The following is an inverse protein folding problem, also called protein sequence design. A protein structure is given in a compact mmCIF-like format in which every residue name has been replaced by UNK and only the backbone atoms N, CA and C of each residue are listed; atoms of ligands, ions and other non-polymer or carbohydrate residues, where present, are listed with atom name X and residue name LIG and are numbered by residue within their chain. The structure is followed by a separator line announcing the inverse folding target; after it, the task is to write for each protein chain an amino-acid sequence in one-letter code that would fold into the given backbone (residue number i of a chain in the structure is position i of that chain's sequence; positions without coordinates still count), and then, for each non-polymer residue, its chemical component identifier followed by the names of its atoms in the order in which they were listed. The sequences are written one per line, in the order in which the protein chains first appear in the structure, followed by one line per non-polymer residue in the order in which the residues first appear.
data_IF_362749877452
#
_entry.id   IF_362749877452
#
_cell.length_a   1.000
_cell.length_b   1.000
_cell.length_c   1.000
_cell.angle_alpha   90.00
_cell.angle_beta   90.00
_cell.angle_gamma   90.00
#
_symmetry.space_group_name_H-M   'P 1'
#
loop_
_entity.id
_entity.type
_entity.pdbx_description
1 polymer ?
#
# COMPACT_ATOMS: atom_id res chain seq x y z
N UNK A 1 -27.63 21.55 21.01
CA UNK A 1 -27.34 20.14 20.21
C UNK A 1 -26.55 20.19 19.33
N UNK A 2 -25.60 19.57 19.18
CA UNK A 2 -24.72 19.24 18.26
C UNK A 2 -25.04 18.23 17.31
N UNK A 3 -25.99 18.37 16.41
CA UNK A 3 -25.86 17.34 14.99
C UNK A 3 -24.62 17.37 14.70
N UNK A 4 -24.45 15.73 14.91
CA UNK A 4 -23.51 15.10 13.97
C UNK A 4 -23.74 14.72 12.93
N UNK A 5 -23.39 15.44 11.99
CA UNK A 5 -23.55 15.38 10.30
C UNK A 5 -22.58 13.82 10.02
N UNK A 6 -23.09 12.80 10.12
CA UNK A 6 -22.03 11.71 9.47
C UNK A 6 -21.96 11.80 8.66
N UNK A 7 -21.08 12.08 8.30
CA UNK A 7 -20.20 11.99 6.23
C UNK A 7 -20.17 10.99 5.71
N UNK A 8 -21.19 10.61 5.09
CA UNK A 8 -20.77 9.90 4.20
C UNK A 8 -20.55 9.40 2.85
N UNK A 9 -19.56 9.01 2.94
CA UNK A 9 -18.53 8.86 1.48
C UNK A 9 -18.99 8.04 0.65
N UNK A 10 -19.33 8.68 -0.95
CA UNK A 10 -20.49 7.83 -2.00
C UNK A 10 -19.07 7.56 -2.92
N UNK A 11 -19.09 6.26 -3.41
CA UNK A 11 -18.20 6.33 -4.82
C UNK A 11 -19.08 6.50 -5.91
N UNK A 12 -18.26 7.61 -6.77
CA UNK A 12 -18.86 8.71 -8.12
C UNK A 12 -18.12 7.96 -9.02
N UNK A 13 -16.66 7.23 -9.09
CA UNK A 13 -15.96 6.84 -10.05
C UNK A 13 -14.84 6.00 -9.39
N UNK A 14 -14.99 5.01 -10.69
CA UNK A 14 -13.81 4.24 -10.37
C UNK A 14 -12.62 4.11 -11.67
N UNK A 15 -11.69 3.87 -11.42
CA UNK A 15 -10.62 3.74 -12.59
C UNK A 15 -10.03 2.46 -12.58
N UNK A 16 -9.41 2.05 -13.38
CA UNK A 16 -8.38 1.33 -13.47
C UNK A 16 -7.22 0.80 -14.61
N UNK A 17 -6.08 0.62 -14.50
CA UNK A 17 -4.93 1.06 -15.78
C UNK A 17 -4.06 0.37 -15.43
N UNK A 18 -3.82 -0.43 -16.72
CA UNK A 18 -2.96 -1.43 -16.73
C UNK A 18 -1.94 -0.86 -17.68
N UNK A 19 -0.63 -0.77 -17.69
CA UNK A 19 0.47 -0.24 -18.18
C UNK A 19 1.26 -1.56 -18.98
N UNK A 20 1.64 -1.23 -20.32
CA UNK A 20 2.65 -2.52 -21.03
C UNK A 20 2.83 -1.53 -22.19
N UNK A 21 4.37 -1.90 -22.21
CA UNK A 21 5.36 -1.66 -23.00
C UNK A 21 4.80 -0.01 -23.31
N UNK A 22 5.20 0.86 -22.13
CA UNK A 22 4.54 2.31 -21.96
C UNK A 22 3.36 3.07 -22.22
N UNK A 23 2.59 2.38 -22.68
CA UNK A 23 1.17 2.54 -22.93
C UNK A 23 0.60 2.28 -21.84
N UNK A 24 -0.87 3.09 -21.71
CA UNK A 24 -1.60 2.79 -20.46
C UNK A 24 -2.95 2.26 -21.10
N UNK A 25 -3.58 1.41 -20.61
CA UNK A 25 -4.67 1.13 -21.30
C UNK A 25 -5.60 1.54 -19.50
N UNK A 26 -6.48 2.55 -19.60
CA UNK A 26 -7.15 3.03 -18.89
C UNK A 26 -8.91 2.92 -18.88
N UNK A 27 -9.55 2.70 -17.91
CA UNK A 27 -10.67 1.85 -18.03
C UNK A 27 -11.25 2.86 -17.25
N UNK A 28 -12.53 3.88 -17.46
CA UNK A 28 -12.87 3.95 -15.65
C UNK A 28 -14.91 3.79 -15.67
N UNK A 29 -15.23 3.03 -15.09
CA UNK A 29 -16.61 3.35 -14.79
C UNK A 29 -16.99 3.58 -13.63
N UNK A 30 -18.36 4.10 -13.45
CA UNK A 30 -19.69 4.88 -12.45
C UNK A 30 -20.40 3.88 -11.73
N UNK A 31 -20.32 2.87 -11.92
CA UNK A 31 -21.22 1.23 -10.95
C UNK A 31 -20.13 0.82 -11.01
N UNK A 32 -20.62 0.07 -9.56
CA UNK A 32 -19.72 -1.56 -9.17
C UNK A 32 -20.01 -2.36 -10.12
N UNK A 33 -21.66 -2.88 -10.85
CA UNK A 33 -21.68 -3.60 -11.66
C UNK A 33 -20.72 -3.70 -12.91
N UNK A 34 -20.19 -2.01 -13.11
CA UNK A 34 -19.22 -2.10 -14.56
C UNK A 34 -18.34 -2.65 -13.79
N UNK A 35 -17.57 -2.40 -12.37
CA UNK A 35 -16.54 -2.79 -12.74
C UNK A 35 -16.00 -4.44 -12.11
N UNK A 36 -17.36 -5.50 -11.45
CA UNK A 36 -17.33 -6.08 -11.31
C UNK A 36 -17.44 -6.98 -13.21
N UNK A 37 -17.91 -6.54 -13.87
CA UNK A 37 -18.00 -6.76 -15.41
C UNK A 37 -16.62 -6.83 -15.83
N UNK A 38 -15.69 -5.84 -15.83
CA UNK A 38 -14.61 -5.45 -15.91
C UNK A 38 -13.09 -7.10 -15.15
N UNK A 39 -13.57 -7.05 -14.07
CA UNK A 39 -13.03 -8.22 -13.49
C UNK A 39 -13.23 -9.28 -13.99
N UNK A 40 -14.44 -9.68 -14.10
CA UNK A 40 -14.64 -11.08 -15.26
C UNK A 40 -13.72 -10.95 -15.97
N UNK A 41 -14.27 -9.82 -17.12
CA UNK A 41 -13.76 -9.85 -18.35
C UNK A 41 -12.18 -10.24 -18.23
N UNK A 42 -11.27 -9.26 -17.65
CA UNK A 42 -10.35 -9.68 -16.96
C UNK A 42 -9.52 -11.64 -16.96
N UNK A 43 -10.38 -11.85 -15.94
CA UNK A 43 -10.11 -13.41 -15.80
C UNK A 43 -10.00 -14.35 -16.39
N UNK A 44 -11.13 -13.95 -17.26
CA UNK A 44 -11.24 -14.76 -18.67
C UNK A 44 -10.23 -14.69 -19.86
N UNK A 45 -9.82 -12.99 -19.87
CA UNK A 45 -9.08 -13.10 -21.10
C UNK A 45 -7.78 -13.17 -20.63
N UNK A 46 -6.77 -13.25 -19.41
CA UNK A 46 -5.97 -13.09 -18.91
C UNK A 46 -5.66 -14.74 -18.57
N UNK A 47 -6.36 -15.41 -18.48
CA UNK A 47 -6.43 -17.08 -18.20
C UNK A 47 -6.10 -16.63 -16.79
N UNK A 48 -6.79 -16.17 -15.99
CA UNK A 48 -6.37 -16.23 -14.19
C UNK A 48 -7.23 -17.26 -13.63
N UNK A 49 -6.23 -18.01 -12.97
CA UNK A 49 -6.91 -19.09 -12.06
C UNK A 49 -6.21 -19.46 -10.47
N UNK A 50 -5.95 -20.38 -9.60
CA UNK A 50 -5.35 -20.63 -8.76
C UNK A 50 -3.92 -20.13 -8.04
N UNK A 51 -3.13 -20.19 -10.03
CA UNK A 51 -1.63 -20.44 -9.70
C UNK A 51 -1.27 -18.98 -10.44
N UNK A 52 -2.54 -18.64 -10.97
CA UNK A 52 -2.07 -17.63 -11.74
C UNK A 52 -2.80 -15.92 -11.73
N UNK A 53 -2.39 -15.62 -10.53
CA UNK A 53 -3.56 -14.19 -9.88
C UNK A 53 -2.70 -13.31 -10.74
N UNK A 54 -4.25 -12.29 -10.51
CA UNK A 54 -3.63 -10.78 -10.95
C UNK A 54 -3.22 -10.00 -9.77
N UNK A 55 -2.25 -9.01 -9.48
CA UNK A 55 -2.16 -8.32 -8.01
C UNK A 55 -2.52 -6.91 -8.98
N UNK A 56 -3.41 -6.20 -8.04
CA UNK A 56 -3.96 -4.64 -8.24
C UNK A 56 -3.52 -4.15 -7.15
N UNK A 57 -2.94 -3.12 -7.43
CA UNK A 57 -2.24 -2.07 -6.48
C UNK A 57 -3.54 -0.62 -6.51
N UNK A 58 -3.78 -0.66 -5.03
CA UNK A 58 -4.62 0.33 -4.56
C UNK A 58 -3.67 1.38 -3.88
N UNK A 59 -3.92 2.49 -4.33
CA UNK A 59 -3.29 3.47 -3.55
C UNK A 59 -4.01 3.89 -2.32
N UNK A 60 -3.98 3.85 -1.04
CA UNK A 60 -4.48 3.81 0.35
C UNK A 60 -5.61 3.24 0.29
N UNK A 61 -5.07 1.74 0.27
CA UNK A 61 -6.47 0.33 0.11
C UNK A 61 -6.90 0.46 1.29
N UNK A 62 -6.46 0.86 2.11
CA UNK A 62 -7.16 1.19 3.62
C UNK A 62 -8.87 1.93 3.71
N UNK A 63 -8.56 2.80 3.25
CA UNK A 63 -9.46 3.85 2.51
C UNK A 63 -10.51 3.35 1.32
N UNK A 64 -10.18 2.74 0.65
CA UNK A 64 -10.89 2.09 -0.65
C UNK A 64 -11.26 0.60 0.10
N UNK A 65 -10.86 0.36 0.50
CA UNK A 65 -11.73 -1.48 1.34
C UNK A 65 -13.23 -0.78 1.91
N UNK A 66 -12.89 -0.04 2.20
CA UNK A 66 -14.22 0.47 2.78
C UNK A 66 -15.43 0.42 2.19
N UNK A 67 -15.59 1.05 0.54
CA UNK A 67 -16.34 1.03 -0.28
C UNK A 67 -16.49 -0.50 -0.41
N UNK A 68 -15.47 -1.07 -0.63
CA UNK A 68 -15.23 -2.55 -1.55
C UNK A 68 -15.80 -3.79 -0.42
N UNK A 69 -15.32 -3.83 0.56
CA UNK A 69 -14.97 -4.77 1.87
C UNK A 69 -16.57 -5.75 1.63
N UNK A 70 -17.70 -5.15 1.77
CA UNK A 70 -19.27 -5.79 1.60
C UNK A 70 -19.63 -6.06 -0.10
N UNK A 71 -18.78 -6.20 -0.73
CA UNK A 71 -19.01 -5.99 -2.08
C UNK A 71 -18.43 -7.46 -2.69
N UNK A 72 -17.41 -8.18 -1.93
CA UNK A 72 -16.48 -9.54 -2.02
C UNK A 72 -16.39 -10.01 -1.27
N UNK A 73 -16.77 -12.18 -1.06
CA UNK A 73 -16.53 -12.63 -0.94
C UNK A 73 -14.64 -12.52 -0.14
N UNK A 74 -14.12 -12.03 0.99
CA UNK A 74 -12.91 -12.04 0.85
C UNK A 74 -12.32 -13.43 1.42
N UNK A 75 -11.10 -14.29 0.78
CA UNK A 75 -10.50 -15.15 1.28
C UNK A 75 -9.82 -15.12 2.24
N UNK A 76 -9.18 -14.04 2.05
CA UNK A 76 -7.86 -13.41 2.73
C UNK A 76 -7.71 -12.26 2.83
N UNK A 77 -7.68 -11.35 4.10
CA UNK A 77 -7.45 -10.05 4.77
C UNK A 77 -6.21 -9.63 5.75
N UNK A 78 -5.42 -8.96 5.21
CA UNK A 78 -4.59 -8.96 5.95
C UNK A 78 -4.06 -7.36 6.23
N UNK A 79 -4.43 -7.07 7.87
CA UNK A 79 -4.06 -5.59 8.01
C UNK A 79 -2.96 -5.57 9.45
N UNK A 80 -2.56 -4.44 9.07
CA UNK A 80 -1.65 -4.11 10.61
C UNK A 80 -2.27 -3.42 11.80
N UNK A 81 -3.27 -3.31 11.51
CA UNK A 81 -4.20 -2.04 12.30
C UNK A 81 -5.77 -2.18 11.67
N UNK A 82 -6.69 -1.98 12.59
CA UNK A 82 -8.46 -1.80 12.34
C UNK A 82 -8.15 -1.01 11.26
N UNK A 83 -8.12 -0.27 10.63
CA UNK A 83 -7.87 0.38 9.40
C UNK A 83 -6.53 0.52 8.49
N UNK A 84 -5.37 -0.68 8.71
CA UNK A 84 -4.51 -0.59 7.96
C UNK A 84 -4.02 -1.91 6.76
N UNK A 85 -5.27 -2.06 6.08
CA UNK A 85 -4.78 -3.01 4.83
C UNK A 85 -4.09 -3.07 3.95
N UNK A 86 -3.62 -3.75 4.28
CA UNK A 86 -2.01 -3.70 3.37
C UNK A 86 -2.20 -4.80 2.11
N UNK A 87 -2.89 -5.95 2.27
CA UNK A 87 -3.71 -6.94 1.23
C UNK A 87 -4.88 -7.42 1.67
N UNK A 88 -5.67 -7.68 0.27
CA UNK A 88 -7.10 -8.75 0.57
C UNK A 88 -6.74 -9.32 -0.62
N UNK A 89 -7.43 -10.69 -0.53
CA UNK A 89 -7.38 -11.86 -1.98
C UNK A 89 -9.10 -12.26 -1.85
N UNK A 90 -9.69 -11.73 -3.11
CA UNK A 90 -10.77 -12.30 -3.88
C UNK A 90 -10.91 -13.46 -4.68
N UNK A 91 -10.78 -14.57 -5.08
CA UNK A 91 -10.79 -14.84 -6.08
C UNK A 91 -9.30 -15.45 -6.64
N UNK A 92 -9.21 -14.82 -7.78
CA UNK A 92 -7.49 -14.79 -8.78
C UNK A 92 -7.14 -13.64 -8.57
N UNK A 93 -7.97 -12.53 -7.71
CA UNK A 93 -7.52 -11.37 -7.87
C UNK A 93 -6.95 -10.96 -5.99
N UNK A 94 -5.64 -10.20 -6.21
CA UNK A 94 -4.91 -9.81 -4.63
C UNK A 94 -4.70 -8.45 -5.06
N UNK A 95 -5.71 -7.48 -4.03
CA UNK A 95 -5.33 -6.36 -4.32
C UNK A 95 -4.45 -6.28 -2.89
N UNK A 96 -3.19 -4.98 -3.37
CA UNK A 96 -2.07 -4.78 -2.68
C UNK A 96 -2.31 -2.91 -2.15
N UNK A 97 -1.65 -2.18 -1.32
CA UNK A 97 -1.70 -1.13 -0.63
C UNK A 97 -0.54 -0.37 -1.09
N UNK A 98 -0.42 0.22 -2.35
CA UNK A 98 1.12 1.25 -2.73
C UNK A 98 1.13 2.32 -1.61
N UNK A 99 0.33 3.04 -0.92
CA UNK A 99 0.73 3.95 0.08
C UNK A 99 1.72 2.88 0.82
N UNK A 100 1.27 1.84 1.49
CA UNK A 100 2.56 1.30 2.88
C UNK A 100 3.02 1.08 2.07
N UNK A 101 3.43 0.79 0.76
CA UNK A 101 4.70 0.46 0.16
C UNK A 101 5.66 1.74 -0.11
N UNK A 102 5.21 2.81 -0.77
CA UNK A 102 5.54 3.84 -0.63
C UNK A 102 6.13 4.49 0.55
N UNK A 103 5.39 5.06 1.59
CA UNK A 103 5.30 5.70 2.78
C UNK A 103 4.95 7.39 2.10
N UNK A 104 4.26 7.54 0.73
CA UNK A 104 4.02 8.58 0.21
C UNK A 104 2.42 8.65 -0.18
N UNK A 105 2.11 9.97 -0.24
CA UNK A 105 1.33 10.75 -0.66
C UNK A 105 1.12 10.52 -2.66
N UNK A 106 0.17 10.42 -3.53
CA UNK A 106 0.71 10.36 -4.65
C UNK A 106 1.44 11.26 -5.20
N UNK A 107 0.55 12.89 -4.99
CA UNK A 107 1.49 14.01 -5.49
C UNK A 107 3.12 13.70 -4.97
N UNK A 108 3.44 13.36 -4.16
CA UNK A 108 4.69 13.26 -3.49
C UNK A 108 5.47 12.36 -3.73
N UNK A 109 4.80 10.92 -4.18
CA UNK A 109 5.23 9.41 -4.92
C UNK A 109 5.61 10.11 -6.16
N UNK A 110 4.92 11.01 -6.95
CA UNK A 110 5.51 11.38 -8.33
C UNK A 110 6.53 12.27 -8.19
N UNK A 111 6.88 12.98 -7.60
CA UNK A 111 7.95 14.16 -7.45
C UNK A 111 9.18 13.06 -6.60
N UNK A 112 9.23 12.26 -5.49
CA UNK A 112 10.14 11.52 -5.23
C UNK A 112 11.09 10.73 -6.36
N UNK A 113 10.14 9.96 -7.06
CA UNK A 113 10.02 8.98 -7.93
C UNK A 113 10.32 9.63 -9.42
N UNK A 114 10.02 10.97 -9.29
CA UNK A 114 10.28 11.59 -10.72
C UNK A 114 9.60 11.01 -11.99
N UNK A 115 8.39 10.50 -11.55
CA UNK A 115 7.83 10.30 -12.84
C UNK A 115 6.93 11.32 -13.68
N UNK A 116 6.48 10.22 -14.89
CA UNK A 116 6.23 10.89 -16.19
C UNK A 116 4.74 11.83 -15.56
N UNK A 117 4.51 11.03 -15.49
CA UNK A 117 2.84 11.48 -14.72
C UNK A 117 2.86 12.78 -13.27
N UNK A 118 2.00 13.41 -13.47
CA UNK A 118 2.20 13.97 -12.18
C UNK A 118 0.49 14.15 -11.88
N UNK A 119 0.18 14.57 -10.55
CA UNK A 119 -0.56 14.74 -9.88
C UNK A 119 -1.41 16.18 -10.49
N UNK A 120 -2.74 16.39 -11.21
CA UNK A 120 -3.06 17.60 -11.40
C UNK A 120 -4.12 17.92 -9.72
N UNK A 121 -4.77 19.01 -9.73
CA UNK A 121 -5.42 19.37 -8.68
C UNK A 121 -6.95 19.12 -9.14
N UNK A 122 -7.65 19.15 -8.38
CA UNK A 122 -9.20 18.70 -8.57
C UNK A 122 -10.00 19.86 -7.41
N UNK A 123 -10.93 20.15 -7.59
CA UNK A 123 -11.62 20.55 -6.59
C UNK A 123 -12.39 19.81 -6.19
N UNK A 124 -12.80 19.59 -4.28
CA UNK A 124 -12.75 18.76 -3.56
C UNK A 124 -14.27 18.93 -2.67
N UNK A 125 -14.38 20.07 -2.71
CA UNK A 125 -15.96 21.02 -2.36
C UNK A 125 -17.04 20.52 -2.73
N UNK A 126 -17.00 20.06 -4.23
CA UNK A 126 -18.06 19.78 -5.02
C UNK A 126 -18.52 18.67 -4.74
N UNK A 127 -19.58 18.79 -4.56
CA UNK A 127 -20.07 17.11 -4.13
C UNK A 127 -20.32 16.36 -5.74
N UNK A 128 -19.82 15.45 -5.70
CA UNK A 128 -20.05 14.37 -6.80
C UNK A 128 -21.04 13.26 -6.58
N UNK A 129 -22.11 12.61 -7.36
CA UNK A 129 -22.70 11.43 -7.40
C UNK A 129 -22.16 10.72 -8.19
N UNK A 130 -22.64 8.99 -8.50
CA UNK A 130 -22.14 8.68 -9.91
C UNK A 130 -23.19 8.92 -11.17
N UNK A 131 -24.22 10.11 -11.00
CA UNK A 131 -24.86 10.75 -12.25
C UNK A 131 -24.41 12.12 -12.44
N UNK A 132 -23.40 12.65 -11.99
CA UNK A 132 -23.02 13.82 -12.25
C UNK A 132 -21.96 13.47 -12.97
N UNK A 133 -22.30 14.74 -14.12
CA UNK A 133 -21.26 14.60 -15.70
C UNK A 133 -20.45 15.30 -14.88
N UNK A 134 -19.00 14.50 -15.55
CA UNK A 134 -17.95 15.05 -15.04
C UNK A 134 -16.68 15.49 -16.78
N UNK A 135 -16.14 16.31 -16.13
CA UNK A 135 -15.61 17.24 -17.13
C UNK A 135 -14.16 16.70 -17.81
N UNK A 136 -13.93 16.81 -18.48
CA UNK A 136 -12.58 16.31 -19.10
C UNK A 136 -11.21 15.96 -18.39
N UNK A 137 -11.39 17.74 -17.67
CA UNK A 137 -10.16 17.81 -16.42
C UNK A 137 -10.30 17.33 -15.40
N UNK A 138 -11.96 16.57 -15.02
CA UNK A 138 -11.71 15.97 -14.02
C UNK A 138 -11.35 14.17 -14.19
N UNK A 139 -11.71 13.65 -15.24
CA UNK A 139 -11.51 12.88 -15.80
C UNK A 139 -10.17 12.90 -15.88
N UNK A 140 -9.06 13.57 -16.12
CA UNK A 140 -7.71 13.00 -16.69
C UNK A 140 -7.32 13.20 -15.52
N UNK A 141 -7.86 13.92 -14.14
CA UNK A 141 -7.13 13.91 -12.97
C UNK A 141 -7.56 12.29 -12.32
N UNK A 142 -7.96 11.79 -12.70
CA UNK A 142 -8.92 10.25 -12.16
C UNK A 142 -8.20 9.32 -13.02
N UNK A 143 -7.41 9.33 -13.65
CA UNK A 143 -6.67 8.73 -14.79
C UNK A 143 -5.09 8.62 -14.54
N UNK A 144 -5.00 10.10 -14.23
CA UNK A 144 -3.38 10.43 -13.52
C UNK A 144 -3.06 10.06 -12.22
N UNK A 145 -4.19 10.12 -11.12
CA UNK A 145 -3.69 9.18 -10.13
C UNK A 145 -3.43 7.55 -10.37
N UNK A 146 -4.41 6.94 -11.30
CA UNK A 146 -3.56 5.16 -11.44
C UNK A 146 -2.33 5.28 -12.20
N UNK A 147 -2.25 6.47 -13.11
CA UNK A 147 -0.44 6.17 -14.22
C UNK A 147 0.08 6.39 -13.30
N UNK A 148 0.43 7.00 -12.01
CA UNK A 148 1.00 7.05 -10.94
C UNK A 148 1.59 5.93 -10.58
N UNK A 149 0.57 5.20 -9.91
CA UNK A 149 0.79 4.15 -9.35
C UNK A 149 1.16 2.78 -10.37
N UNK A 150 0.76 3.13 -11.69
CA UNK A 150 1.32 2.26 -12.59
C UNK A 150 2.83 2.30 -12.68
N UNK A 151 3.25 3.33 -13.16
CA UNK A 151 4.58 4.07 -13.12
C UNK A 151 5.54 3.75 -11.74
N UNK A 152 5.14 3.81 -10.34
CA UNK A 152 5.77 3.42 -9.30
C UNK A 152 6.04 2.03 -9.26
N UNK A 153 4.64 1.15 -9.45
CA UNK A 153 4.92 -0.29 -9.50
C UNK A 153 6.03 -1.10 -10.77
N UNK A 154 5.83 -0.17 -11.80
CA UNK A 154 6.56 -0.65 -12.97
C UNK A 154 8.44 -0.23 -12.34
N UNK A 155 8.59 0.64 -11.58
CA UNK A 155 9.88 1.12 -11.09
C UNK A 155 10.42 -0.10 -9.94
N UNK A 156 9.58 -0.78 -9.19
CA UNK A 156 9.15 -1.91 -8.39
C UNK A 156 10.09 -3.30 -9.39
N UNK A 157 8.57 -3.60 -9.93
CA UNK A 157 8.86 -4.95 -10.55
C UNK A 157 10.67 -4.80 -11.01
N UNK A 158 11.37 -3.95 -12.00
CA UNK A 158 12.66 -3.27 -12.16
C UNK A 158 13.62 -3.51 -10.95
N UNK A 159 13.20 -3.05 -9.51
CA UNK A 159 14.00 -3.63 -8.55
C UNK A 159 14.07 -4.74 -8.22
N UNK A 160 12.44 -5.46 -8.30
CA UNK A 160 12.35 -6.72 -7.61
C UNK A 160 12.53 -8.08 -8.82
N UNK A 161 12.47 -7.54 -9.95
CA UNK A 161 12.54 -8.64 -11.09
C UNK A 161 10.93 -9.26 -11.19
N UNK A 162 9.82 -9.33 -10.29
CA UNK A 162 8.62 -9.80 -10.49
C UNK A 162 7.66 -9.10 -9.27
N UNK A 163 6.79 -9.00 -9.95
CA UNK A 163 5.67 -8.47 -8.95
C UNK A 163 5.49 -9.02 -7.97
N UNK A 164 5.25 -10.24 -7.76
CA UNK A 164 4.71 -11.09 -6.69
C UNK A 164 6.12 -10.78 -5.64
N UNK A 165 7.44 -10.44 -5.70
CA UNK A 165 7.99 -10.16 -4.83
C UNK A 165 8.26 -9.11 -3.96
N UNK A 166 7.59 -8.26 -4.80
CA UNK A 166 8.08 -7.20 -3.88
C UNK A 166 7.22 -7.12 -2.59
N UNK A 167 7.46 -6.14 -1.58
CA UNK A 167 7.28 -5.93 -0.37
C UNK A 167 5.67 -5.37 -0.29
N UNK A 168 5.36 -6.29 0.89
CA UNK A 168 4.16 -5.16 0.99
C UNK A 168 3.87 -3.44 1.41
N UNK A 169 4.91 -3.42 2.54
CA UNK A 169 5.25 -2.08 2.74
C UNK A 169 6.44 -1.80 3.15
N UNK A 170 6.82 -0.48 3.36
CA UNK A 170 7.99 0.33 3.34
C UNK A 170 9.31 -0.41 4.46
N UNK A 171 8.71 -0.71 5.15
CA UNK A 171 9.30 -1.61 6.68
C UNK A 171 9.68 -2.82 5.63
N UNK A 172 8.87 -3.85 5.20
CA UNK A 172 9.32 -4.75 4.46
C UNK A 172 10.69 -4.85 3.89
N UNK A 173 10.54 -3.45 2.93
CA UNK A 173 11.12 -3.55 1.98
C UNK A 173 12.67 -3.32 2.27
N UNK A 174 12.80 -2.25 3.55
CA UNK A 174 14.22 -2.44 4.23
C UNK A 174 14.62 -3.43 5.32
N UNK A 175 13.53 -4.40 5.79
CA UNK A 175 13.90 -5.46 6.05
C UNK A 175 14.34 -6.02 4.98
N UNK A 176 13.98 -6.50 3.78
CA UNK A 176 14.13 -7.38 2.87
C UNK A 176 15.66 -7.04 2.64
N UNK A 177 16.19 -6.10 2.16
CA UNK A 177 17.46 -5.49 1.75
C UNK A 177 19.06 -5.46 2.85
N UNK A 178 18.07 -4.97 3.74
CA UNK A 178 18.96 -5.50 5.18
C UNK A 178 19.22 -6.79 5.32
N UNK A 179 18.46 -7.87 5.42
CA UNK A 179 18.55 -9.20 5.16
C UNK A 179 19.55 -10.04 3.89
N UNK A 180 18.98 -9.25 2.77
CA UNK A 180 19.72 -9.26 1.57
C UNK A 180 21.73 -8.99 1.83
N UNK A 181 22.08 -7.89 1.99
CA UNK A 181 22.71 -7.65 2.36
C UNK A 181 23.94 -8.30 3.76
N UNK A 182 23.23 -8.52 4.59
CA UNK A 182 23.50 -9.30 6.39
C UNK A 182 23.51 -10.40 6.27
N UNK A 183 22.53 -11.17 5.77
CA UNK A 183 21.67 -12.17 6.22
C UNK A 183 21.80 -13.60 4.82
N UNK A 184 22.32 -13.47 3.68
CA UNK A 184 22.68 -14.05 2.77
C UNK A 184 23.76 -14.86 2.75
N UNK A 185 23.28 -16.37 3.17
CA UNK A 185 24.73 -16.89 3.03
C UNK A 185 25.30 -17.25 1.47
N UNK A 186 24.74 -17.35 0.23
CA UNK A 186 25.42 -17.36 -1.11
C UNK A 186 25.97 -16.18 -1.45
N UNK A 187 26.16 -14.99 -0.74
CA UNK A 187 26.92 -13.83 -1.19
C UNK A 187 28.21 -14.28 0.02
N UNK A 188 29.35 -15.44 -0.62
CA UNK A 188 30.90 -15.33 0.10
C UNK A 188 31.74 -14.09 1.03
N UNK A 189 30.28 -12.72 1.30
CA UNK A 189 31.62 -12.19 2.02
C UNK A 189 31.65 -12.39 3.61
N UNK A 190 32.52 -11.60 4.18
CA UNK A 190 32.74 -12.23 5.64
C UNK A 190 31.97 -11.35 6.01
N UNK A 191 31.36 -10.43 5.93
CA UNK A 191 29.98 -9.86 6.97
C UNK A 191 29.24 -10.23 7.02
N UNK A 192 28.49 -11.06 5.60
CA UNK A 192 27.00 -11.51 5.89
C UNK A 192 27.02 -12.93 6.88
N UNK A 193 28.54 -13.36 6.80
CA UNK A 193 28.67 -14.53 7.46
C UNK A 193 28.32 -14.08 8.92
N UNK A 194 29.58 -12.94 10.00
CA UNK A 194 29.67 -12.47 10.85
C UNK A 194 28.22 -11.92 11.39
N UNK A 195 27.33 -11.49 10.59
CA UNK A 195 26.41 -10.92 11.01
C UNK A 195 24.91 -12.22 11.38
N UNK A 196 24.87 -13.06 10.49
CA UNK A 196 24.36 -14.35 10.56
C UNK A 196 24.66 -15.11 11.74
N UNK A 197 26.11 -15.28 11.80
CA UNK A 197 26.55 -15.88 13.40
C UNK A 197 25.88 -14.45 15.03
N UNK A 198 26.07 -13.71 14.44
CA UNK A 198 25.81 -12.55 15.30
C UNK A 198 24.21 -12.66 16.00
N UNK A 199 23.40 -12.73 14.68
CA UNK A 199 22.01 -12.80 15.00
C UNK A 199 21.80 -14.34 15.36
N UNK A 200 22.58 -15.43 15.48
CA UNK A 200 22.21 -16.41 16.10
C UNK A 200 22.61 -16.68 17.77
N UNK A 201 23.77 -15.91 18.43
CA UNK A 201 23.77 -15.47 19.60
C UNK A 201 22.80 -14.96 20.07
N UNK A 202 22.34 -14.02 19.42
CA UNK A 202 21.53 -12.93 19.62
C UNK A 202 19.97 -13.50 20.03
N UNK A 203 20.46 -14.59 20.12
CA UNK A 203 18.24 -14.65 19.66
C UNK A 203 17.77 -15.14 21.01
N UNK A 204 17.03 -14.47 21.17
CA UNK A 204 16.44 -14.62 22.70
C UNK A 204 14.99 -15.69 23.16
N UNK A 205 14.86 -16.01 24.12
CA UNK A 205 14.22 -16.75 24.51
C UNK A 205 12.58 -16.27 23.91
N UNK A 206 11.59 -17.37 24.23
CA UNK A 206 10.12 -16.55 23.92
C UNK A 206 9.51 -15.48 24.63
N UNK A 207 9.67 -15.71 26.53
CA UNK A 207 9.30 -14.61 27.36
C UNK A 207 10.33 -13.77 26.93
N UNK A 208 11.69 -13.65 27.12
CA UNK A 208 12.03 -12.23 26.51
C UNK A 208 11.50 -11.62 25.47
N UNK A 209 11.38 -12.31 24.38
CA UNK A 209 10.77 -11.71 23.28
C UNK A 209 9.36 -11.29 23.51
N UNK A 210 8.46 -12.02 24.22
CA UNK A 210 7.25 -11.18 24.59
C UNK A 210 7.18 -9.86 25.26
N UNK A 211 8.32 -9.83 26.20
CA UNK A 211 8.61 -8.77 26.84
C UNK A 211 9.18 -7.75 26.24
N UNK A 212 10.02 -8.04 25.25
CA UNK A 212 10.73 -6.94 24.65
C UNK A 212 9.19 -6.48 23.42
N UNK A 213 8.49 -7.74 23.26
CA UNK A 213 7.58 -7.04 22.01
C UNK A 213 6.52 -5.83 22.54
N UNK A 214 6.33 -6.44 24.11
CA UNK A 214 5.33 -5.36 24.66
C UNK A 214 5.39 -3.90 25.20
N UNK A 215 7.44 -4.26 25.50
CA UNK A 215 7.72 -2.66 25.64
C UNK A 215 8.25 -1.85 24.83
N UNK A 216 7.94 -2.80 23.26
CA UNK A 216 8.70 -1.87 22.05
C UNK A 216 6.99 -0.94 21.68
N UNK A 217 6.73 0.10 21.84
CA UNK A 217 5.99 0.86 21.01
C UNK A 217 6.87 1.78 20.23
N UNK A 218 7.50 1.36 19.29
CA UNK A 218 7.56 2.25 18.29
C UNK A 218 7.43 3.51 17.64
N UNK A 219 7.76 4.62 18.10
CA UNK A 219 7.47 6.05 17.36
C UNK A 219 6.44 6.43 18.67
N UNK A 220 6.19 6.13 19.89
CA UNK A 220 5.16 6.45 20.90
C UNK A 220 5.94 6.92 22.15
N UNK A 221 6.27 8.76 21.39
CA UNK A 221 7.20 9.37 22.75
C UNK A 221 5.86 10.44 23.96
N UNK A 222 5.93 9.35 24.78
CA UNK A 222 5.34 10.51 25.69
C UNK A 222 6.02 10.84 27.39
N UNK A 223 6.04 11.94 27.75
CA UNK A 223 6.58 12.33 29.05
C UNK A 223 6.01 11.51 30.11
N UNK A 224 7.35 10.77 30.63
CA UNK A 224 6.72 9.70 31.98
C UNK A 224 5.76 10.50 32.70
N UNK A 225 4.98 10.60 33.09
CA UNK A 225 3.41 11.23 34.23
C UNK A 225 4.68 11.98 35.36
N UNK A 226 5.80 10.86 35.76
CA UNK A 226 6.10 11.50 37.43
C UNK A 226 7.64 11.99 37.27
N UNK A 227 7.92 12.47 35.57
CA UNK A 227 9.16 13.07 34.99
C UNK A 227 8.44 14.87 34.17
N UNK A 228 7.60 14.93 34.17
CA UNK A 228 6.76 16.04 33.59
C UNK A 228 7.16 17.12 34.53
N UNK A 229 8.25 18.13 34.00
CA UNK A 229 8.39 19.51 34.80
C UNK A 229 10.07 19.07 34.99
N UNK A 230 10.61 17.23 34.74
CA UNK A 230 12.23 17.69 35.14
C UNK A 230 12.97 18.20 34.63
N UNK A 231 14.14 19.21 34.94
CA UNK A 231 15.06 19.67 34.06
C UNK A 231 16.30 19.21 34.03
N UNK A 232 16.81 18.02 33.66
CA UNK A 232 18.06 16.99 33.28
C UNK A 232 19.21 18.05 33.06
N UNK A 233 20.21 18.77 33.41
CA UNK A 233 20.79 19.75 33.41
C UNK A 233 22.71 18.84 32.74
N UNK A 234 22.33 17.78 32.95
CA UNK A 234 23.65 17.23 32.45
C UNK A 234 23.40 16.06 32.03
N UNK A 235 23.38 16.39 30.60
CA UNK A 235 23.66 15.14 29.50
C UNK A 235 25.12 15.59 29.05
N UNK A 236 26.13 15.00 29.34
CA UNK A 236 27.48 15.37 28.99
C UNK A 236 27.90 13.83 27.67
#
# INVERSE_FOLDING_TARGET
HDEKHEKTAIMYIWQFCIKYNDKYLCVTGRTWQEFFALLIRLKFMLGLDDHHKMIIYVHNLSYEFQFIRKLFTWEKVFALDTRKVCYAVNDVFEFRCSYLLSGYSLDNLAKAYNLKTQKSTMDYETIRTPNTILTQEEITYCLNDVKVVCDYIEIKIKQYGNVATIPLTQTGEVRKECRKKVLHPKEHNKLSKAGYMIQGQLTMDVKEFQTCRQAFQGGFTHANAFMVGAVHSDVS
#
